data_IF_129769465682
#
_entry.id   IF_129769465682
#
_cell.length_a   1.000
_cell.length_b   1.000
_cell.length_c   1.000
_cell.angle_alpha   90.00
_cell.angle_beta   90.00
_cell.angle_gamma   90.00
#
_symmetry.space_group_name_H-M   'P 1'
#
loop_
_entity.id
_entity.type
_entity.pdbx_description
1 polymer ?
#
# COMPACT_ATOMS: atom_id res chain seq x y z
N UNK A 1 -23.31 -24.44 17.38
CA UNK A 1 -23.16 -23.39 18.65
C UNK A 1 -22.89 -22.24 18.42
N UNK A 2 -23.78 -20.97 18.46
CA UNK A 2 -24.25 -19.73 18.29
C UNK A 2 -22.68 -19.23 19.44
N UNK A 3 -21.86 -18.33 18.88
CA UNK A 3 -20.81 -17.59 19.77
C UNK A 3 -22.14 -16.59 20.77
N UNK A 4 -21.93 -16.46 22.16
CA UNK A 4 -22.26 -16.45 23.11
C UNK A 4 -22.15 -14.95 23.97
N UNK A 5 -21.10 -14.30 23.37
CA UNK A 5 -20.57 -13.04 23.54
C UNK A 5 -19.23 -12.87 22.67
N UNK A 6 -19.13 -11.37 22.55
CA UNK A 6 -18.17 -10.67 21.81
C UNK A 6 -16.79 -10.68 22.20
N UNK A 7 -16.71 -11.17 23.48
CA UNK A 7 -15.43 -11.34 24.42
C UNK A 7 -14.59 -12.94 23.87
N UNK A 8 -15.84 -13.53 23.55
CA UNK A 8 -15.47 -15.29 23.18
C UNK A 8 -14.41 -15.22 21.81
N UNK A 9 -14.83 -14.09 20.85
CA UNK A 9 -14.60 -13.82 19.19
C UNK A 9 -13.26 -13.00 19.91
N UNK A 10 -13.02 -11.80 20.20
CA UNK A 10 -12.18 -10.86 20.65
C UNK A 10 -10.92 -11.46 21.86
N UNK A 11 -11.08 -12.55 22.36
CA UNK A 11 -10.32 -13.54 23.19
C UNK A 11 -9.97 -14.50 22.52
N UNK A 12 -9.92 -14.82 21.57
CA UNK A 12 -9.75 -15.67 20.61
C UNK A 12 -8.85 -15.36 19.34
N UNK A 13 -8.12 -15.17 18.98
CA UNK A 13 -6.99 -14.45 17.61
C UNK A 13 -7.12 -15.50 16.42
N UNK A 14 -7.34 -16.52 16.48
CA UNK A 14 -8.11 -17.58 15.26
C UNK A 14 -9.28 -17.28 15.15
N UNK A 15 -10.41 -16.95 16.11
CA UNK A 15 -11.80 -16.36 15.72
C UNK A 15 -11.89 -15.36 14.81
N UNK A 16 -10.95 -14.30 15.65
CA UNK A 16 -10.44 -12.90 14.91
C UNK A 16 -10.53 -12.87 13.23
N UNK A 17 -9.11 -13.79 13.43
CA UNK A 17 -8.73 -13.50 12.01
C UNK A 17 -9.82 -14.95 11.08
N UNK A 18 -10.09 -15.76 11.26
CA UNK A 18 -11.21 -15.85 10.30
C UNK A 18 -12.31 -15.42 9.75
N UNK A 19 -12.57 -14.61 11.10
CA UNK A 19 -13.61 -13.34 10.83
C UNK A 19 -13.52 -12.67 9.99
N UNK A 20 -12.23 -11.99 10.15
CA UNK A 20 -11.76 -10.88 9.46
C UNK A 20 -11.23 -11.58 7.78
N UNK A 21 -10.63 -12.78 7.56
CA UNK A 21 -10.48 -13.54 6.33
C UNK A 21 -9.12 -13.29 6.28
N UNK A 22 -8.22 -13.67 7.60
CA UNK A 22 -6.61 -13.26 7.52
C UNK A 22 -6.44 -14.57 8.01
N UNK A 23 -4.84 -14.83 7.51
CA UNK A 23 -4.54 -15.94 7.46
C UNK A 23 -4.49 -16.40 9.01
N UNK A 24 -4.61 -17.58 9.57
CA UNK A 24 -3.55 -17.99 11.28
C UNK A 24 -2.14 -17.99 11.07
N UNK A 25 -1.34 -18.13 9.91
CA UNK A 25 0.15 -18.58 9.35
C UNK A 25 0.38 -16.85 9.19
N UNK A 26 1.40 -16.80 10.24
CA UNK A 26 1.55 -15.28 10.04
C UNK A 26 3.26 -15.05 9.16
N UNK A 27 3.55 -16.10 9.05
CA UNK A 27 4.81 -16.35 7.80
C UNK A 27 4.17 -15.93 6.94
N UNK A 28 2.70 -16.72 5.90
CA UNK A 28 2.20 -16.43 4.78
C UNK A 28 2.08 -15.06 4.42
N UNK A 29 1.27 -14.42 5.86
CA UNK A 29 0.59 -13.22 5.65
C UNK A 29 2.15 -12.08 5.25
N UNK A 30 2.90 -12.65 6.12
CA UNK A 30 4.09 -11.38 5.68
C UNK A 30 4.65 -11.69 4.33
N UNK A 31 4.78 -12.65 3.95
CA UNK A 31 4.90 -12.86 2.56
C UNK A 31 4.06 -12.01 1.45
N UNK A 32 2.95 -12.24 2.03
CA UNK A 32 1.88 -11.69 0.76
C UNK A 32 2.06 -10.62 0.80
N UNK A 33 2.34 -9.50 2.17
CA UNK A 33 2.15 -8.37 2.29
C UNK A 33 3.54 -7.42 2.10
N UNK A 34 4.42 -8.57 2.12
CA UNK A 34 5.83 -7.74 1.66
C UNK A 34 5.95 -7.72 -0.30
N UNK A 35 5.39 -8.86 -1.17
CA UNK A 35 4.79 -9.18 -2.17
C UNK A 35 3.82 -8.16 -2.65
N UNK A 36 2.91 -7.87 -2.26
CA UNK A 36 1.89 -6.71 -2.60
C UNK A 36 2.15 -5.03 -2.19
N UNK A 37 2.55 -4.73 -1.24
CA UNK A 37 3.13 -3.33 -0.45
C UNK A 37 4.90 -3.62 -1.16
N UNK A 38 5.34 -3.93 -2.30
CA UNK A 38 6.70 -4.21 -3.20
C UNK A 38 7.98 -4.01 -1.78
N UNK A 39 7.55 -4.64 -0.46
CA UNK A 39 8.33 -4.23 0.81
C UNK A 39 8.82 -3.26 1.33
N UNK A 40 7.55 -2.56 1.07
CA UNK A 40 7.56 -0.86 2.06
C UNK A 40 6.89 -1.40 3.39
N UNK A 41 5.89 -2.60 3.59
CA UNK A 41 5.84 -2.96 4.69
C UNK A 41 6.53 -4.64 4.93
N UNK A 42 6.77 -4.80 5.96
CA UNK A 42 7.24 -5.98 6.39
C UNK A 42 6.19 -7.06 6.94
N UNK A 43 5.06 -6.49 7.80
CA UNK A 43 3.45 -7.32 7.98
C UNK A 43 2.49 -6.40 8.20
N UNK A 44 1.69 -6.64 8.12
CA UNK A 44 0.26 -6.68 8.38
C UNK A 44 0.35 -5.42 9.69
N UNK A 45 1.03 -5.42 10.85
CA UNK A 45 1.19 -4.29 11.73
C UNK A 45 2.06 -3.36 11.14
N UNK A 46 2.30 -3.27 10.67
CA UNK A 46 3.77 -2.23 10.05
C UNK A 46 2.49 -1.75 8.98
N UNK A 47 2.10 -2.27 7.69
CA UNK A 47 1.27 -1.69 6.84
C UNK A 47 0.21 -0.86 7.53
N UNK A 48 -0.82 -1.46 8.53
CA UNK A 48 -2.17 -1.00 9.17
C UNK A 48 -1.02 0.35 9.95
N UNK A 49 -0.72 0.29 10.78
CA UNK A 49 0.24 1.36 11.44
C UNK A 49 0.57 2.48 10.79
N UNK A 50 0.76 2.18 9.34
CA UNK A 50 1.24 3.50 8.36
C UNK A 50 0.19 4.19 7.98
N UNK A 51 -0.29 3.16 7.33
CA UNK A 51 -1.92 3.60 6.81
C UNK A 51 -2.83 4.44 8.00
N UNK A 52 -2.67 3.67 8.95
CA UNK A 52 -3.79 4.84 9.94
C UNK A 52 -2.62 6.27 10.72
N UNK A 53 -1.74 6.20 10.06
CA UNK A 53 -0.64 7.27 10.30
C UNK A 53 -0.12 8.12 9.11
N UNK A 54 -1.11 8.15 8.06
CA UNK A 54 -0.21 8.14 6.56
C UNK A 54 -0.51 10.12 6.76
N UNK A 55 -0.96 10.44 7.58
CA UNK A 55 -0.72 12.08 7.70
C UNK A 55 0.73 12.24 8.37
N UNK A 56 0.81 11.85 9.21
CA UNK A 56 2.43 11.59 9.43
C UNK A 56 3.38 11.13 8.76
N UNK A 57 3.24 10.35 8.34
CA UNK A 57 4.18 9.74 7.25
C UNK A 57 4.05 9.14 6.09
N UNK A 58 4.19 9.91 5.19
CA UNK A 58 4.19 9.95 2.95
C UNK A 58 5.20 7.94 2.68
N UNK A 59 4.18 7.15 3.12
CA UNK A 59 4.76 6.04 2.99
C UNK A 59 4.16 6.00 1.01
N UNK A 60 5.08 5.13 0.10
CA UNK A 60 4.75 4.92 -1.09
C UNK A 60 4.12 3.53 -1.52
N UNK A 61 2.40 3.44 -0.90
CA UNK A 61 1.98 2.38 -0.89
C UNK A 61 1.06 2.43 -2.42
N UNK A 62 1.07 1.05 -2.92
CA UNK A 62 0.65 0.64 -4.15
C UNK A 62 -0.59 0.84 -3.93
N UNK A 63 -1.76 1.10 -4.86
CA UNK A 63 -3.36 1.01 -4.78
C UNK A 63 -3.40 -0.44 -4.12
N UNK A 64 -3.24 -1.71 -4.54
CA UNK A 64 -3.43 -3.30 -3.80
C UNK A 64 -2.97 -3.20 -2.37
N UNK A 65 -2.02 -2.03 -1.71
CA UNK A 65 -2.17 -2.22 -0.49
C UNK A 65 -3.20 -1.32 0.21
N UNK A 66 -4.00 -0.77 0.01
CA UNK A 66 -5.01 0.71 0.47
C UNK A 66 -5.93 -0.62 0.54
N UNK A 67 -6.14 -1.49 -0.95
CA UNK A 67 -7.32 -2.26 -0.92
C UNK A 67 -6.96 -3.26 0.44
N UNK A 68 -6.00 -4.13 0.00
CA UNK A 68 -5.72 -4.80 1.21
C UNK A 68 -6.27 -4.77 2.22
N UNK A 69 -5.75 -3.59 3.18
CA UNK A 69 -6.22 -2.98 4.54
C UNK A 69 -7.83 -2.52 4.24
N UNK A 70 -8.42 -1.93 3.23
CA UNK A 70 -10.02 -2.49 3.58
C UNK A 70 -10.72 -3.38 3.51
N UNK A 71 -9.88 -4.51 2.67
CA UNK A 71 -10.50 -5.24 3.12
C UNK A 71 -9.63 -6.46 4.50
N UNK A 72 -9.41 -5.70 5.60
CA UNK A 72 -8.93 -6.09 6.86
C UNK A 72 -7.52 -7.05 6.45
N UNK A 73 -6.84 -7.11 5.64
CA UNK A 73 -5.86 -7.39 5.86
C UNK A 73 -5.60 -9.26 5.27
N UNK A 74 -7.33 -9.02 4.43
CA UNK A 74 -7.37 -10.66 4.00
C UNK A 74 -6.58 -11.41 3.35
N UNK A 75 -6.34 -12.71 3.23
CA UNK A 75 -5.65 -13.49 2.68
C UNK A 75 -5.67 -13.62 1.37
N UNK A 76 -4.35 -13.44 0.41
CA UNK A 76 -5.07 -13.66 -0.99
C UNK A 76 -3.63 -14.57 -1.51
N UNK A 77 -4.64 -15.62 -1.63
CA UNK A 77 -3.12 -17.02 -1.84
C UNK A 77 -3.11 -17.13 -3.83
N UNK A 78 -3.97 -15.96 -4.55
CA UNK A 78 -4.14 -16.27 -6.13
C UNK A 78 -4.35 -17.10 -7.02
N UNK A 79 -5.42 -17.46 -6.31
CA UNK A 79 -6.42 -18.79 -6.50
C UNK A 79 -7.76 -18.16 -7.22
N UNK A 80 -8.92 -18.50 -6.83
CA UNK A 80 -10.41 -17.98 -7.14
C UNK A 80 -10.89 -16.33 -7.68
N UNK A 81 -10.55 -15.57 -6.46
CA UNK A 81 -10.59 -14.10 -6.11
C UNK A 81 -9.35 -13.20 -5.90
N UNK A 82 -9.50 -12.17 -6.99
CA UNK A 82 -8.77 -11.49 -7.27
C UNK A 82 -8.79 -10.51 -5.66
N UNK A 83 -7.90 -9.56 -5.33
CA UNK A 83 -8.28 -8.92 -4.72
C UNK A 83 -9.10 -7.60 -4.79
N UNK A 84 -8.92 -7.16 -6.26
CA UNK A 84 -10.10 -6.73 -6.87
C UNK A 84 -11.65 -7.20 -6.51
N UNK A 85 -11.94 -8.11 -6.49
CA UNK A 85 -13.11 -8.81 -6.31
C UNK A 85 -13.14 -8.89 -5.51
N UNK A 86 -12.33 -8.92 -4.05
CA UNK A 86 -12.45 -9.32 -2.40
C UNK A 86 -13.28 -7.82 -2.36
N UNK A 87 -12.47 -6.71 -2.95
CA UNK A 87 -12.74 -5.11 -2.25
C UNK A 87 -14.28 -5.12 -2.31
N UNK A 88 -14.74 -4.95 -4.05
CA UNK A 88 -15.95 -5.06 -4.56
C UNK A 88 -17.18 -5.62 -3.59
N UNK A 89 -16.54 -6.90 -3.42
CA UNK A 89 -17.39 -7.44 -2.51
C UNK A 89 -17.54 -6.72 -1.10
N UNK A 90 -16.62 -7.01 -0.38
CA UNK A 90 -16.31 -6.12 0.90
C UNK A 90 -17.16 -4.50 0.76
N UNK A 91 -16.97 -4.02 -0.41
CA UNK A 91 -17.90 -2.47 -0.33
C UNK A 91 -19.31 -2.73 -0.49
N UNK A 92 -19.99 -3.88 -1.72
CA UNK A 92 -20.96 -4.15 -1.20
C UNK A 92 -21.94 -4.79 -0.15
N UNK A 93 -21.11 -5.42 0.77
CA UNK A 93 -21.00 -5.96 2.22
C UNK A 93 -21.61 -4.83 3.33
N UNK A 94 -20.46 -3.70 3.29
CA UNK A 94 -20.51 -2.35 3.87
C UNK A 94 -21.90 -1.60 3.66
N UNK A 95 -21.97 -1.39 2.03
CA UNK A 95 -23.01 -0.70 1.77
C UNK A 95 -24.66 -1.82 2.26
N UNK A 96 -24.72 -2.65 1.79
CA UNK A 96 -25.89 -3.37 2.76
C UNK A 96 -25.72 -3.49 4.05
N UNK A 97 -24.71 -3.33 5.09
CA UNK A 97 -24.45 -3.41 6.14
C UNK A 97 -25.02 -5.09 6.72
N UNK A 98 -24.52 -5.69 5.96
CA UNK A 98 -24.77 -7.38 5.67
C UNK A 98 -24.08 -7.80 7.62
N UNK A 99 -24.68 -8.94 8.06
CA UNK A 99 -24.33 -9.32 9.51
C UNK A 99 -22.87 -9.51 9.95
N UNK A 100 -22.36 -10.44 8.57
CA UNK A 100 -21.38 -10.52 8.56
C UNK A 100 -19.81 -9.13 8.85
N UNK A 101 -20.31 -8.32 7.79
CA UNK A 101 -19.90 -7.31 8.10
C UNK A 101 -20.04 -5.86 9.21
N UNK A 102 -21.11 -5.98 9.96
CA UNK A 102 -21.10 -5.41 11.61
C UNK A 102 -20.29 -6.78 12.34
N UNK A 103 -20.34 -7.81 12.35
CA UNK A 103 -19.86 -8.51 13.66
C UNK A 103 -18.08 -8.05 13.06
N UNK A 104 -17.36 -7.75 11.51
CA UNK A 104 -16.35 -7.54 11.44
C UNK A 104 -15.94 -6.58 12.21
N UNK A 105 -16.84 -5.16 11.99
CA UNK A 105 -17.28 -3.58 12.56
C UNK A 105 -16.81 -3.85 14.14
N UNK A 106 -17.41 -4.94 15.08
CA UNK A 106 -16.89 -5.07 16.60
C UNK A 106 -15.88 -6.03 16.52
N UNK A 107 -14.97 -6.19 16.06
CA UNK A 107 -13.73 -7.05 16.22
C UNK A 107 -12.42 -6.49 15.57
N UNK A 108 -12.22 -5.25 14.51
CA UNK A 108 -11.51 -4.64 14.20
C UNK A 108 -11.03 -3.42 15.44
N UNK A 109 -9.67 -3.64 15.73
CA UNK A 109 -8.84 -2.60 16.90
C UNK A 109 -9.20 -1.07 15.86
N UNK A 110 -8.67 -0.59 17.01
CA UNK A 110 -8.32 0.83 16.60
C UNK A 110 -7.80 1.65 15.36
N UNK A 111 -6.68 0.63 15.31
CA UNK A 111 -5.93 1.65 14.32
C UNK A 111 -6.43 0.58 12.69
N UNK A 112 -6.97 -0.72 13.13
CA UNK A 112 -7.43 -0.96 11.81
C UNK A 112 -8.35 -0.46 11.26
N UNK A 113 -9.72 -0.14 12.08
CA UNK A 113 -10.72 0.97 11.60
C UNK A 113 -9.64 2.43 11.20
N UNK A 114 -9.49 2.72 11.89
CA UNK A 114 -8.38 4.45 11.58
C UNK A 114 -7.63 4.25 9.97
N UNK A 115 -6.95 3.07 9.51
CA UNK A 115 -6.29 2.39 8.49
C UNK A 115 -7.34 2.11 7.46
N UNK A 116 -8.23 1.67 7.62
CA UNK A 116 -9.81 1.15 6.77
C UNK A 116 -10.51 2.07 5.76
N UNK A 117 -10.62 3.52 7.25
CA UNK A 117 -11.57 4.50 7.18
C UNK A 117 -10.54 5.50 5.66
N UNK A 118 -8.96 5.60 6.07
CA UNK A 118 -8.40 5.66 5.22
C UNK A 118 -7.98 5.67 4.10
N UNK A 119 -8.28 4.05 3.89
CA UNK A 119 -8.16 3.35 2.61
C UNK A 119 -9.53 3.58 1.45
N UNK A 120 -10.50 4.15 2.42
CA UNK A 120 -11.80 4.31 2.19
C UNK A 120 -11.69 5.69 1.42
N UNK A 121 -11.04 6.35 1.32
CA UNK A 121 -11.00 7.95 1.04
C UNK A 121 -10.03 8.05 -0.19
N UNK A 122 -8.62 7.00 0.31
CA UNK A 122 -7.99 7.09 -0.65
C UNK A 122 -7.91 6.31 -2.10
N UNK A 123 -8.85 4.93 -1.80
CA UNK A 123 -8.64 4.51 -3.25
C UNK A 123 -9.27 4.89 -4.07
N UNK A 124 -10.69 5.60 -4.21
CA UNK A 124 -11.31 6.50 -5.07
C UNK A 124 -10.51 7.52 -5.50
N UNK A 125 -9.69 8.10 -4.76
CA UNK A 125 -8.48 8.99 -5.42
C UNK A 125 -7.46 9.10 -6.20
N UNK A 126 -6.58 7.68 -5.88
CA UNK A 126 -6.00 7.11 -6.52
C UNK A 126 -6.28 6.47 -8.23
N UNK A 127 -7.57 6.17 -8.30
CA UNK A 127 -8.62 5.18 -9.34
C UNK A 127 -8.64 6.79 -10.17
N UNK A 128 -8.93 7.95 -9.31
CA UNK A 128 -9.66 8.38 -9.89
C UNK A 128 -8.45 10.05 -10.90
N UNK A 129 -6.75 9.28 -10.27
CA UNK A 129 -5.68 9.77 -11.25
C UNK A 129 -5.81 10.02 -12.35
N UNK A 130 -5.24 10.97 -13.10
CA UNK A 130 -4.39 10.93 -14.40
C UNK A 130 -3.62 9.90 -14.89
N UNK A 131 -3.78 9.06 -16.45
CA UNK A 131 -2.64 8.04 -16.26
C UNK A 131 -1.25 8.12 -16.30
N UNK A 132 -1.09 9.53 -16.61
CA UNK A 132 0.15 9.79 -16.32
C UNK A 132 0.90 10.07 -14.83
N UNK A 133 -0.38 10.66 -14.48
CA UNK A 133 -0.17 10.47 -12.29
C UNK A 133 0.06 8.88 -12.26
N UNK A 134 -0.87 7.57 -12.92
CA UNK A 134 -1.23 6.64 -13.07
C UNK A 134 0.56 5.53 -12.81
N UNK A 135 1.08 6.26 -13.84
CA UNK A 135 1.98 5.77 -14.36
C UNK A 135 3.46 6.49 -13.39
N UNK A 136 3.47 7.38 -12.97
CA UNK A 136 4.28 8.23 -11.74
C UNK A 136 3.64 7.04 -10.24
N UNK A 137 2.97 6.64 -9.95
CA UNK A 137 2.32 5.87 -9.09
C UNK A 137 2.70 4.52 -9.11
N UNK A 138 2.36 4.14 -10.37
CA UNK A 138 3.09 2.46 -10.09
C UNK A 138 4.49 2.63 -11.04
N UNK A 139 5.25 3.28 -11.03
CA UNK A 139 6.40 3.30 -12.15
C UNK A 139 7.66 3.33 -11.36
N UNK A 140 7.33 3.17 -10.10
CA UNK A 140 8.89 3.21 -9.14
C UNK A 140 8.56 2.98 -8.00
N UNK A 141 8.79 0.99 -8.46
CA UNK A 141 9.42 0.08 -7.41
C UNK A 141 10.77 0.85 -6.49
N UNK A 142 10.64 1.11 -5.09
CA UNK A 142 11.40 2.14 -4.96
C UNK A 142 13.16 1.34 -4.52
N UNK A 143 12.56 -0.53 -4.98
CA UNK A 143 14.15 -0.67 -5.29
C UNK A 143 14.97 -0.56 -6.37
N UNK A 144 13.54 -0.55 -7.40
CA UNK A 144 14.76 0.34 -8.66
C UNK A 144 14.90 1.10 -8.96
N UNK A 145 14.23 2.16 -8.40
CA UNK A 145 14.88 4.17 -7.87
C UNK A 145 16.21 4.11 -7.38
N UNK A 146 16.39 2.89 -6.05
CA UNK A 146 17.75 3.00 -5.28
C UNK A 146 18.78 2.59 -5.88
N UNK A 147 18.53 1.02 -7.18
CA UNK A 147 19.67 0.64 -7.66
C UNK A 147 19.88 1.26 -9.00
N UNK A 148 18.51 2.15 -9.55
CA UNK A 148 19.18 3.45 -10.43
C UNK A 148 20.09 4.40 -9.91
N UNK A 149 19.81 4.87 -8.59
CA UNK A 149 20.43 5.99 -7.86
C UNK A 149 22.01 5.14 -7.94
N UNK A 150 22.35 4.05 -7.06
CA UNK A 150 23.26 3.49 -6.84
C UNK A 150 24.20 3.46 -8.37
N UNK A 151 23.60 3.22 -9.53
CA UNK A 151 24.23 3.47 -10.78
C UNK A 151 24.68 4.31 -11.03
N UNK A 152 23.86 5.35 -11.13
CA UNK A 152 24.21 6.45 -11.79
C UNK A 152 25.20 7.20 -10.54
N UNK A 153 25.36 6.89 -9.11
CA UNK A 153 26.22 7.16 -8.43
C UNK A 153 27.69 6.59 -8.71
N UNK A 154 27.52 5.12 -8.87
CA UNK A 154 28.78 4.45 -9.42
C UNK A 154 29.35 5.12 -11.10
N UNK A 155 28.84 5.72 -11.56
CA UNK A 155 28.99 6.13 -13.50
C UNK A 155 29.63 7.24 -12.49
N UNK A 156 29.16 8.54 -12.52
CA UNK A 156 29.65 9.22 -11.71
C UNK A 156 30.90 9.25 -10.97
N UNK A 157 31.32 8.32 -10.15
CA UNK A 157 32.24 7.67 -8.95
C UNK A 157 33.20 7.51 -10.02
N UNK A 158 32.87 6.63 -11.21
CA UNK A 158 33.87 6.54 -12.42
C UNK A 158 34.74 7.62 -13.07
N UNK A 159 33.59 8.54 -13.19
CA UNK A 159 34.23 9.30 -13.82
C UNK A 159 35.46 10.29 -13.11
N UNK A 160 35.29 10.69 -12.18
CA UNK A 160 35.70 11.18 -11.01
C UNK A 160 37.31 10.46 -10.63
N UNK A 161 37.35 9.31 -10.27
CA UNK A 161 38.21 8.36 -10.42
C UNK A 161 39.23 8.22 -11.64
N UNK A 162 38.38 8.30 -12.89
CA UNK A 162 39.24 8.23 -14.23
C UNK A 162 39.95 9.43 -14.97
N UNK A 163 38.89 10.29 -14.42
CA UNK A 163 39.21 11.40 -14.61
C UNK A 163 38.66 11.68 -16.55
N UNK A 164 38.21 11.09 -16.48
CA UNK A 164 37.56 10.80 -18.50
C UNK A 164 36.41 10.86 -18.28
N UNK A 165 35.87 11.48 -19.61
CA UNK A 165 34.57 11.81 -20.11
C UNK A 165 33.66 10.66 -20.11
N UNK A 166 32.33 10.69 -20.13
CA UNK A 166 31.66 9.66 -20.32
C UNK A 166 31.29 9.38 -22.16
N UNK A 167 31.41 7.88 -22.04
CA UNK A 167 31.21 7.48 -23.60
C UNK A 167 29.91 7.35 -24.06
N UNK A 168 29.70 6.98 -24.89
CA UNK A 168 27.88 7.49 -25.48
C UNK A 168 27.11 6.64 -24.61
N UNK A 169 27.43 5.10 -24.86
CA UNK A 169 27.04 4.65 -23.58
C UNK A 169 26.41 4.72 -22.24
N UNK A 170 27.41 5.27 -21.69
CA UNK A 170 27.38 5.89 -20.31
C UNK A 170 26.18 7.19 -20.36
N UNK A 171 26.47 7.84 -21.26
CA UNK A 171 25.82 9.47 -21.90
C UNK A 171 24.35 8.74 -21.82
N UNK A 172 24.04 8.10 -22.57
CA UNK A 172 22.46 7.23 -23.29
C UNK A 172 22.28 6.90 -22.13
N UNK A 173 22.67 5.71 -20.90
CA UNK A 173 22.57 5.85 -19.27
C UNK A 173 21.85 6.88 -18.98
N UNK A 174 23.09 7.75 -18.31
CA UNK A 174 22.72 8.94 -17.46
C UNK A 174 21.46 9.69 -17.89
N UNK A 175 21.26 9.91 -19.33
CA UNK A 175 20.38 10.51 -19.74
C UNK A 175 18.76 9.74 -19.72
N UNK A 176 18.43 8.47 -19.95
CA UNK A 176 17.98 7.40 -19.66
C UNK A 176 17.33 7.12 -17.94
N UNK A 177 18.62 7.74 -17.38
CA UNK A 177 18.08 7.41 -15.53
C UNK A 177 17.46 8.98 -14.95
N UNK A 178 18.00 10.01 -16.06
CA UNK A 178 17.91 11.44 -15.96
C UNK A 178 16.19 11.51 -16.18
N UNK A 179 15.97 11.22 -16.88
CA UNK A 179 14.51 11.75 -17.73
C UNK A 179 13.70 10.41 -16.94
N UNK A 180 13.98 9.50 -16.50
CA UNK A 180 12.67 8.67 -15.20
C UNK A 180 12.79 9.58 -14.07
N UNK A 181 14.22 9.98 -13.30
CA UNK A 181 13.69 11.15 -12.65
C UNK A 181 13.32 12.50 -12.41
N UNK A 182 13.17 12.70 -14.34
CA UNK A 182 12.24 14.18 -14.42
C UNK A 182 11.30 13.83 -14.86
N UNK A 183 10.18 12.83 -14.39
CA UNK A 183 9.32 12.45 -14.94
C UNK A 183 8.54 13.28 -13.74
N UNK A 184 7.45 13.97 -13.98
CA UNK A 184 7.61 15.36 -13.20
C UNK A 184 6.76 15.16 -11.87
N UNK A 185 6.49 14.09 -11.35
CA UNK A 185 5.82 13.99 -9.94
C UNK A 185 6.56 12.24 -9.14
N UNK A 186 6.96 12.72 -8.36
CA UNK A 186 7.46 11.88 -7.27
C UNK A 186 5.82 10.99 -6.90
N UNK A 187 6.37 9.47 -6.26
CA UNK A 187 4.61 9.05 -6.31
C UNK A 187 4.34 9.69 -4.85
N UNK A 188 5.87 10.62 -3.80
CA UNK A 188 5.39 11.45 -2.67
C UNK A 188 4.50 12.14 -2.95
N UNK A 189 5.17 13.30 -3.87
CA UNK A 189 4.27 14.44 -4.72
C UNK A 189 2.73 14.44 -5.13
N UNK A 190 2.65 13.21 -5.79
CA UNK A 190 1.38 12.63 -6.13
C UNK A 190 0.49 11.91 -4.95
N UNK A 191 0.89 11.43 -3.92
CA UNK A 191 0.15 11.35 -2.55
C UNK A 191 0.40 12.42 -1.89
N UNK A 192 1.08 13.28 -2.04
CA UNK A 192 0.43 14.74 -1.17
C UNK A 192 -0.74 15.48 -1.94
N UNK A 193 -0.42 15.25 -3.01
CA UNK A 193 -1.32 16.21 -3.93
C UNK A 193 -2.82 15.15 -3.65
N UNK A 194 -2.75 13.74 -3.66
CA UNK A 194 -4.00 13.42 -3.62
C UNK A 194 -4.65 13.31 -2.05
N UNK A 195 -3.67 13.11 -0.94
CA UNK A 195 -3.93 13.82 -0.18
C UNK A 195 -4.43 15.04 0.27
N UNK A 196 -3.81 16.05 -0.39
CA UNK A 196 -4.54 17.43 -0.15
C UNK A 196 -6.03 17.29 -0.53
N UNK A 197 -6.32 16.51 -1.22
CA UNK A 197 -7.75 16.59 -1.80
C UNK A 197 -8.62 15.85 -0.95
N UNK A 198 -8.77 14.67 -0.09
CA UNK A 198 -9.35 13.76 0.85
C UNK A 198 -9.10 14.14 2.36
N UNK A 199 -7.79 14.64 2.55
CA UNK A 199 -7.65 14.77 3.99
C UNK A 199 -9.33 15.56 4.07
N UNK A 200 -9.94 15.79 5.19
CA UNK A 200 -10.98 16.87 5.62
C UNK A 200 -9.88 17.60 6.67
N UNK A 201 -9.92 18.89 6.36
CA UNK A 201 -9.02 19.83 7.34
C UNK A 201 -9.80 19.52 8.82
N UNK A 202 -9.02 19.41 9.86
CA UNK A 202 -9.44 19.07 11.12
C UNK A 202 -9.91 20.06 11.31
N UNK A 203 -11.64 19.67 11.37
CA UNK A 203 -12.41 20.87 12.09
C UNK A 203 -12.00 21.31 13.58
N UNK A 204 -12.01 22.79 14.12
CA UNK A 204 -11.64 23.27 14.99
C UNK A 204 -12.58 22.89 16.04
#
# INVERSE_FOLDING_TARGET
MALESLSEITGNGYLESALLGRTTHYHDECIMIRRITNRVAESSSTLIHRIAEFDQHIDPFCLDAWKLVYCDVCYVDGGSATLQEIYEARLREEELQTPTERARELVRDSDLKRARRNAKWMIPAIEGLSEDDKKGWQDKDPDRMNRLCEQLRLLLAKRLDQERDFNEIERRKIEEIQELLLKPRNCQDILEGVWKQVSPAPPP
#
